data_IF_585999256483
#
_entry.id   IF_585999256483
#
_cell.length_a   1.000
_cell.length_b   1.000
_cell.length_c   1.000
_cell.angle_alpha   90.00
_cell.angle_beta   90.00
_cell.angle_gamma   90.00
#
_symmetry.space_group_name_H-M   'P 1'
#
loop_
_entity.id
_entity.type
_entity.pdbx_description
1 polymer ?
#
# COMPACT_ATOMS: atom_id res chain seq x y z
N UNK A 1 21.63 -9.44 -69.69
CA UNK A 1 21.58 -10.51 -69.94
C UNK A 1 21.01 -11.68 -70.02
N UNK A 2 19.65 -12.28 -69.69
CA UNK A 2 19.04 -14.01 -70.12
C UNK A 2 19.70 -14.29 -68.60
N UNK A 3 18.23 -15.57 -68.15
CA UNK A 3 17.68 -15.37 -68.53
C UNK A 3 16.94 -16.63 -67.84
N UNK A 4 15.60 -16.57 -66.72
CA UNK A 4 14.59 -17.17 -67.18
C UNK A 4 14.01 -18.47 -66.92
N UNK A 5 13.10 -18.91 -66.06
CA UNK A 5 11.72 -19.53 -66.01
C UNK A 5 12.73 -21.06 -65.61
N UNK A 6 11.66 -22.64 -65.38
CA UNK A 6 10.45 -22.42 -65.25
C UNK A 6 10.06 -23.53 -64.41
N UNK A 7 8.82 -23.81 -63.52
CA UNK A 7 7.90 -24.69 -63.42
C UNK A 7 8.34 -25.97 -62.28
N UNK A 8 7.69 -26.40 -61.37
CA UNK A 8 6.48 -26.57 -61.26
C UNK A 8 5.92 -28.10 -61.55
N UNK A 9 6.00 -28.62 -60.34
CA UNK A 9 4.88 -30.02 -60.26
C UNK A 9 4.05 -30.50 -59.00
N UNK A 10 3.28 -29.63 -58.73
CA UNK A 10 2.19 -30.41 -57.64
C UNK A 10 1.94 -31.53 -57.84
N UNK A 11 1.84 -32.71 -57.06
CA UNK A 11 1.46 -34.20 -56.84
C UNK A 11 0.26 -33.37 -56.01
N UNK A 12 -0.79 -33.62 -56.51
CA UNK A 12 -2.38 -34.27 -55.74
C UNK A 12 -2.46 -35.18 -55.21
N UNK A 13 -2.37 -35.02 -53.71
CA UNK A 13 -3.11 -36.66 -53.29
C UNK A 13 -4.32 -35.93 -52.55
N UNK A 14 -5.32 -36.61 -53.38
CA UNK A 14 -6.95 -36.29 -52.65
C UNK A 14 -7.04 -37.60 -51.95
N UNK A 15 -6.23 -36.98 -50.60
CA UNK A 15 -6.80 -37.83 -49.32
C UNK A 15 -8.59 -36.96 -48.84
N UNK A 16 -9.38 -37.79 -48.96
CA UNK A 16 -10.67 -37.18 -48.72
C UNK A 16 -10.39 -37.51 -46.78
N UNK A 17 -9.78 -36.93 -46.07
CA UNK A 17 -10.27 -36.82 -44.40
C UNK A 17 -11.71 -36.46 -44.32
N UNK A 18 -12.56 -37.20 -44.13
CA UNK A 18 -13.77 -36.55 -43.81
C UNK A 18 -13.34 -36.90 -42.30
N UNK A 19 -13.18 -35.69 -41.78
CA UNK A 19 -13.31 -35.71 -40.41
C UNK A 19 -14.45 -35.50 -39.35
N UNK A 20 -15.33 -36.50 -39.41
CA UNK A 20 -16.09 -36.76 -38.59
C UNK A 20 -16.40 -35.78 -37.13
N UNK A 21 -17.02 -34.69 -37.12
CA UNK A 21 -16.80 -34.42 -36.20
C UNK A 21 -18.05 -34.51 -34.96
N UNK A 22 -17.66 -35.45 -34.60
CA UNK A 22 -18.50 -36.35 -33.12
C UNK A 22 -18.47 -35.16 -32.27
N UNK A 23 -19.54 -34.45 -32.21
CA UNK A 23 -19.90 -33.34 -31.04
C UNK A 23 -20.40 -34.30 -29.70
N UNK A 24 -19.19 -34.09 -28.80
CA UNK A 24 -20.19 -35.16 -27.55
C UNK A 24 -21.39 -34.22 -27.30
N UNK A 25 -22.37 -35.27 -27.81
CA UNK A 25 -24.04 -35.01 -26.91
C UNK A 25 -23.68 -34.93 -25.42
N UNK A 26 -23.89 -33.83 -24.44
CA UNK A 26 -24.02 -33.72 -23.56
C UNK A 26 -25.25 -34.06 -23.28
N UNK A 27 -25.81 -34.39 -22.54
CA UNK A 27 -27.26 -34.88 -21.79
C UNK A 27 -27.42 -33.74 -21.38
N UNK A 28 -28.24 -33.35 -22.12
CA UNK A 28 -29.16 -32.31 -21.04
C UNK A 28 -30.03 -33.12 -20.58
N UNK A 29 -30.24 -33.12 -18.96
CA UNK A 29 -31.33 -33.41 -18.35
C UNK A 29 -32.43 -32.47 -18.36
N UNK A 30 -33.20 -32.34 -19.26
CA UNK A 30 -34.53 -31.31 -19.28
C UNK A 30 -35.80 -32.32 -18.26
N UNK A 31 -35.38 -31.20 -17.36
CA UNK A 31 -36.49 -31.23 -16.06
C UNK A 31 -36.22 -30.10 -15.20
N UNK A 32 -36.44 -28.70 -16.32
CA UNK A 32 -36.55 -27.88 -15.20
C UNK A 32 -37.21 -27.18 -16.39
N UNK A 33 -38.78 -26.98 -16.07
CA UNK A 33 -39.91 -26.09 -16.62
C UNK A 33 -39.59 -25.05 -16.77
N UNK A 34 -39.05 -24.84 -18.73
CA UNK A 34 -38.58 -23.62 -18.95
C UNK A 34 -39.53 -22.44 -19.23
N UNK A 35 -40.50 -22.38 -18.40
CA UNK A 35 -41.61 -21.14 -18.61
C UNK A 35 -42.35 -21.01 -17.61
N UNK A 36 -41.33 -20.23 -16.38
CA UNK A 36 -41.62 -19.49 -15.34
C UNK A 36 -42.56 -18.27 -15.95
N UNK A 37 -43.76 -17.98 -15.03
CA UNK A 37 -44.59 -16.70 -14.95
C UNK A 37 -43.84 -15.64 -15.24
N UNK A 38 -42.69 -15.38 -14.57
CA UNK A 38 -41.61 -14.14 -15.33
C UNK A 38 -40.39 -14.98 -15.36
N UNK A 39 -40.10 -14.18 -16.12
CA UNK A 39 -38.66 -14.71 -16.78
C UNK A 39 -37.68 -14.09 -16.04
N UNK A 40 -36.78 -14.76 -16.05
CA UNK A 40 -35.71 -14.37 -14.98
C UNK A 40 -34.51 -14.40 -15.67
N UNK A 41 -34.26 -13.34 -16.54
CA UNK A 41 -33.09 -13.02 -17.43
C UNK A 41 -31.76 -12.78 -16.29
N UNK A 42 -31.14 -13.48 -16.73
CA UNK A 42 -29.41 -13.60 -16.75
C UNK A 42 -28.79 -12.15 -16.88
N UNK A 43 -28.17 -12.00 -15.32
CA UNK A 43 -27.67 -10.70 -15.03
C UNK A 43 -26.62 -10.15 -16.04
N UNK A 44 -27.37 -8.56 -16.87
CA UNK A 44 -26.63 -8.15 -18.36
C UNK A 44 -25.04 -7.68 -17.66
N UNK A 45 -24.22 -8.21 -17.97
CA UNK A 45 -22.48 -7.90 -18.34
C UNK A 45 -22.48 -6.98 -19.04
N UNK A 46 -22.98 -6.07 -18.46
CA UNK A 46 -22.78 -4.65 -19.72
C UNK A 46 -21.48 -4.09 -19.82
N UNK A 47 -20.51 -4.74 -18.90
CA UNK A 47 -19.53 -4.38 -18.93
C UNK A 47 -18.51 -5.96 -19.65
N UNK A 48 -18.25 -5.93 -20.87
CA UNK A 48 -17.13 -6.93 -21.73
C UNK A 48 -16.28 -6.96 -21.18
N UNK A 49 -15.36 -6.36 -19.95
CA UNK A 49 -14.77 -6.74 -19.21
C UNK A 49 -13.80 -7.58 -19.26
N UNK A 50 -12.45 -7.24 -19.87
CA UNK A 50 -11.52 -8.55 -19.91
C UNK A 50 -11.71 -9.38 -19.00
N UNK A 51 -11.46 -10.75 -19.03
CA UNK A 51 -11.60 -12.12 -18.09
C UNK A 51 -10.72 -11.50 -17.01
N UNK A 52 -9.48 -10.96 -17.12
CA UNK A 52 -9.21 -10.05 -15.97
C UNK A 52 -9.58 -9.48 -14.71
N UNK A 53 -10.53 -8.08 -15.61
CA UNK A 53 -11.28 -7.52 -15.01
C UNK A 53 -12.14 -8.36 -14.00
N UNK A 54 -12.55 -9.33 -14.63
CA UNK A 54 -13.81 -9.81 -13.76
C UNK A 54 -12.83 -10.89 -12.39
N UNK A 55 -11.77 -11.24 -12.97
CA UNK A 55 -11.07 -12.14 -11.53
C UNK A 55 -10.52 -10.72 -10.53
N UNK A 56 -10.27 -9.93 -11.09
CA UNK A 56 -9.76 -8.45 -10.01
C UNK A 56 -10.54 -8.34 -9.03
N UNK A 57 -11.93 -8.67 -10.07
CA UNK A 57 -13.41 -8.11 -9.02
C UNK A 57 -13.97 -8.96 -8.05
N UNK A 58 -13.93 -10.49 -8.69
CA UNK A 58 -14.18 -11.64 -7.49
C UNK A 58 -12.92 -11.53 -6.29
N UNK A 59 -11.53 -11.74 -6.90
CA UNK A 59 -10.64 -10.86 -5.49
C UNK A 59 -10.67 -10.20 -4.62
N UNK A 60 -11.12 -8.96 -5.28
CA UNK A 60 -11.22 -8.11 -4.30
C UNK A 60 -12.61 -8.22 -3.40
N UNK A 61 -13.79 -8.95 -4.03
CA UNK A 61 -14.81 -9.71 -2.99
C UNK A 61 -14.34 -10.15 -1.92
N UNK A 62 -14.00 -11.27 -2.93
CA UNK A 62 -12.75 -12.24 -1.47
C UNK A 62 -11.94 -11.43 -0.37
N UNK A 63 -11.98 -10.25 -0.49
CA UNK A 63 -10.89 -9.87 0.50
C UNK A 63 -11.72 -9.01 1.52
N UNK A 64 -12.90 -8.76 0.46
CA UNK A 64 -13.95 -7.65 1.59
C UNK A 64 -14.52 -8.71 2.33
N UNK A 65 -14.58 -10.55 2.34
CA UNK A 65 -15.26 -11.60 2.84
C UNK A 65 -14.56 -11.72 3.97
N UNK A 66 -13.45 -11.45 4.11
CA UNK A 66 -12.51 -11.50 5.75
C UNK A 66 -12.95 -11.04 6.56
N UNK A 67 -13.26 -11.73 7.83
CA UNK A 67 -13.78 -11.32 8.63
C UNK A 67 -12.74 -10.38 9.94
N UNK A 68 -11.16 -10.67 9.94
CA UNK A 68 -10.66 -9.85 10.17
C UNK A 68 -9.10 -9.35 9.78
N UNK A 69 -8.94 -7.87 10.21
CA UNK A 69 -7.87 -7.26 9.37
C UNK A 69 -7.02 -7.53 9.39
N UNK A 70 -6.21 -8.59 9.85
CA UNK A 70 -5.01 -9.45 9.57
C UNK A 70 -5.35 -9.83 8.22
N UNK A 71 -6.29 -11.05 8.61
CA UNK A 71 -6.57 -11.93 7.19
C UNK A 71 -7.15 -11.33 6.05
N UNK A 72 -7.74 -10.15 6.18
CA UNK A 72 -7.80 -9.07 4.63
C UNK A 72 -6.57 -8.72 4.65
N UNK A 73 -5.25 -8.10 4.83
CA UNK A 73 -3.86 -7.78 4.80
C UNK A 73 -2.87 -9.09 3.90
N UNK A 74 -3.22 -10.01 4.65
CA UNK A 74 -2.94 -11.38 4.31
C UNK A 74 -3.46 -11.98 2.97
N UNK A 75 -4.91 -11.99 2.90
CA UNK A 75 -5.52 -12.39 1.41
C UNK A 75 -4.89 -11.72 0.02
N UNK A 76 -4.58 -9.93 0.32
CA UNK A 76 -3.83 -9.43 -0.45
C UNK A 76 -2.25 -10.09 -1.03
N UNK A 77 -2.07 -10.80 -0.76
CA UNK A 77 -0.41 -11.16 -0.85
C UNK A 77 -0.98 -12.62 -1.21
N UNK A 78 -2.07 -13.28 -0.93
CA UNK A 78 -2.28 -15.20 -1.35
C UNK A 78 -2.14 -14.96 -2.96
N UNK A 79 -2.65 -14.00 -4.33
CA UNK A 79 -2.46 -14.53 -5.57
C UNK A 79 -1.06 -14.57 -5.92
N UNK A 80 -0.11 -14.15 -5.48
CA UNK A 80 1.46 -13.86 -5.89
C UNK A 80 2.30 -14.38 -4.78
N UNK A 81 2.48 -15.34 -5.21
CA UNK A 81 4.02 -16.30 -4.47
C UNK A 81 4.79 -15.69 -4.11
N UNK A 82 5.41 -14.68 -4.60
CA UNK A 82 6.68 -14.34 -4.64
C UNK A 82 6.42 -12.26 -4.92
N UNK A 83 5.18 -12.35 -4.32
CA UNK A 83 4.68 -11.06 -4.50
C UNK A 83 4.81 -10.04 -5.43
N UNK A 84 4.79 -8.97 -4.74
CA UNK A 84 4.13 -7.65 -6.02
C UNK A 84 5.37 -6.84 -6.49
N UNK A 85 5.41 -6.34 -7.64
CA UNK A 85 6.60 -5.36 -7.95
C UNK A 85 6.57 -4.06 -7.95
N UNK A 86 6.89 -3.20 -7.02
CA UNK A 86 6.59 -1.80 -6.47
C UNK A 86 8.26 -1.44 -6.66
N UNK A 87 7.62 0.06 -6.94
CA UNK A 87 8.81 1.13 -6.51
C UNK A 87 8.71 1.22 -4.89
N UNK A 88 10.29 1.06 -4.93
CA UNK A 88 10.60 1.70 -3.34
C UNK A 88 10.82 2.67 -3.23
N UNK A 89 10.31 3.34 -1.90
CA UNK A 89 10.34 4.50 -1.27
C UNK A 89 10.60 4.48 -0.24
N UNK A 90 11.66 4.88 0.36
CA UNK A 90 12.92 4.55 1.46
C UNK A 90 12.97 6.27 2.26
N UNK A 91 12.63 6.37 3.70
CA UNK A 91 12.54 7.54 4.04
C UNK A 91 14.07 8.03 4.20
N UNK A 92 14.49 9.57 4.14
CA UNK A 92 15.52 9.83 3.58
C UNK A 92 15.97 9.19 2.43
N UNK A 93 15.59 9.02 1.29
CA UNK A 93 16.12 8.82 0.20
C UNK A 93 15.12 9.36 -0.79
N UNK A 94 15.52 10.67 -1.53
CA UNK A 94 14.65 12.00 -2.00
C UNK A 94 15.25 12.12 -3.39
N UNK A 95 15.11 11.60 -4.61
CA UNK A 95 15.28 12.45 -5.72
C UNK A 95 15.13 13.88 -5.85
N UNK A 96 16.05 14.38 -6.44
CA UNK A 96 15.67 16.22 -7.22
C UNK A 96 14.33 16.37 -7.85
N UNK A 97 13.26 17.12 -7.70
CA UNK A 97 12.42 17.45 -8.60
C UNK A 97 11.30 16.42 -7.67
N UNK A 98 10.82 16.09 -6.60
CA UNK A 98 10.12 14.72 -6.44
C UNK A 98 8.62 15.29 -5.89
N UNK A 99 8.71 16.53 -5.85
CA UNK A 99 7.49 16.80 -4.88
C UNK A 99 6.38 16.44 -6.05
N UNK A 100 5.97 16.77 -6.93
CA UNK A 100 5.25 16.99 -8.52
C UNK A 100 4.73 15.53 -8.00
N UNK A 101 5.53 14.52 -8.27
CA UNK A 101 5.34 13.24 -7.81
C UNK A 101 5.02 12.61 -6.49
N UNK A 102 5.20 12.87 -5.53
CA UNK A 102 4.76 12.78 -3.99
C UNK A 102 3.30 13.01 -4.13
N UNK A 103 3.13 14.05 -4.51
CA UNK A 103 1.64 14.59 -4.51
C UNK A 103 0.35 14.49 -5.47
N UNK A 104 1.51 13.37 -6.32
CA UNK A 104 0.28 12.69 -7.44
C UNK A 104 0.35 11.42 -6.74
N UNK A 105 1.29 10.45 -6.32
CA UNK A 105 1.21 9.30 -5.82
C UNK A 105 0.46 9.36 -4.55
N UNK A 106 0.71 10.07 -4.23
CA UNK A 106 -0.49 10.30 -2.52
C UNK A 106 -1.40 11.25 -2.41
N UNK A 107 -1.59 11.44 -3.80
CA UNK A 107 -3.45 12.45 -4.68
C UNK A 107 -3.42 13.56 -3.10
N UNK A 108 -2.26 14.08 -2.84
CA UNK A 108 -2.08 15.23 -1.92
C UNK A 108 -1.99 16.11 -2.33
N UNK A 109 -2.50 17.09 -1.61
CA UNK A 109 -2.27 18.84 -2.01
C UNK A 109 -1.72 19.70 -1.16
N UNK A 110 -0.64 20.68 -1.33
CA UNK A 110 0.32 20.96 -0.36
C UNK A 110 -0.12 22.24 -0.15
N UNK A 111 -0.61 22.77 1.10
CA UNK A 111 -0.77 24.59 1.04
C UNK A 111 0.30 24.74 1.81
N UNK A 112 0.58 25.93 1.36
CA UNK A 112 1.85 26.87 2.21
C UNK A 112 0.96 27.62 2.84
N UNK A 113 1.16 27.34 4.11
CA UNK A 113 0.91 28.95 5.29
C UNK A 113 1.92 28.89 6.20
N UNK A 114 2.45 30.14 6.47
CA UNK A 114 2.95 30.61 7.16
C UNK A 114 2.21 30.18 8.74
N UNK A 115 1.04 30.58 8.61
CA UNK A 115 0.16 30.09 9.93
C UNK A 115 -0.32 28.48 10.23
N UNK A 116 0.23 28.61 11.76
CA UNK A 116 -0.86 27.15 12.11
C UNK A 116 -2.48 27.50 11.78
N UNK A 117 -2.88 26.24 11.76
CA UNK A 117 -4.57 25.92 11.23
C UNK A 117 -4.82 26.64 12.64
N UNK A 118 -6.21 27.39 12.14
CA UNK A 118 -7.18 28.20 12.99
C UNK A 118 -7.39 27.27 14.09
N UNK A 119 -7.59 26.24 14.47
CA UNK A 119 -8.11 25.13 15.78
C UNK A 119 -6.82 25.98 16.28
N UNK A 120 -5.82 25.59 16.19
CA UNK A 120 -5.21 26.03 17.37
C UNK A 120 -4.70 27.42 17.71
N UNK A 121 -5.63 28.68 17.43
CA UNK A 121 -5.27 29.68 18.16
C UNK A 121 -5.68 30.27 19.62
N UNK A 122 -6.75 29.37 19.75
CA UNK A 122 -7.51 29.18 20.97
C UNK A 122 -6.28 28.41 21.97
N UNK A 123 -5.21 27.81 21.70
CA UNK A 123 -4.30 27.06 22.82
C UNK A 123 -2.82 27.96 22.63
N UNK A 124 -2.84 29.05 21.99
CA UNK A 124 -1.55 29.34 21.99
C UNK A 124 -0.92 30.50 23.12
N UNK A 125 -1.95 30.65 23.85
CA UNK A 125 -1.27 31.44 25.09
C UNK A 125 -0.86 30.27 25.95
N UNK A 126 -1.57 29.48 25.77
CA UNK A 126 -1.65 28.20 27.28
C UNK A 126 0.08 27.71 26.83
N UNK A 127 0.62 27.73 25.54
CA UNK A 127 1.67 26.87 25.16
C UNK A 127 2.49 27.47 24.96
N UNK A 128 2.49 28.90 25.10
CA UNK A 128 3.48 29.67 25.16
C UNK A 128 4.44 30.22 26.81
N UNK A 129 3.56 29.99 27.85
CA UNK A 129 3.32 29.80 29.04
C UNK A 129 4.38 28.54 29.47
N UNK A 130 3.63 27.20 28.74
CA UNK A 130 4.53 26.08 29.20
C UNK A 130 6.02 26.34 28.69
N UNK A 131 5.71 26.73 27.32
CA UNK A 131 7.17 27.08 26.73
C UNK A 131 8.14 27.91 27.10
N UNK A 132 7.91 29.20 27.84
CA UNK A 132 8.82 29.75 29.04
C UNK A 132 9.16 28.73 29.97
N UNK A 133 8.02 27.74 30.62
CA UNK A 133 8.58 26.39 31.69
C UNK A 133 9.25 25.87 31.70
N UNK A 134 9.45 25.49 30.45
CA UNK A 134 10.03 24.37 30.09
C UNK A 134 11.78 24.44 29.53
N UNK A 135 11.61 25.94 29.46
CA UNK A 135 13.07 26.50 28.80
C UNK A 135 14.63 26.12 29.21
N UNK A 136 14.55 26.26 30.55
CA UNK A 136 15.48 25.68 31.01
C UNK A 136 16.24 24.62 31.24
N UNK A 137 14.97 23.53 31.68
CA UNK A 137 14.68 22.36 31.54
C UNK A 137 15.44 21.27 30.29
N UNK A 138 14.98 22.30 29.24
CA UNK A 138 15.03 21.73 28.13
C UNK A 138 16.56 22.46 27.58
N UNK A 139 17.25 23.32 27.63
CA UNK A 139 18.47 23.75 27.58
C UNK A 139 19.33 22.85 28.46
N UNK A 140 19.20 22.90 29.95
CA UNK A 140 20.33 22.02 30.77
C UNK A 140 20.13 20.55 30.17
N UNK A 141 19.22 19.74 29.27
CA UNK A 141 19.29 18.69 29.25
C UNK A 141 19.69 18.07 27.66
N UNK A 142 19.61 19.19 27.27
CA UNK A 142 20.17 19.41 25.50
C UNK A 142 22.34 19.55 26.05
N UNK A 143 22.62 20.46 26.64
CA UNK A 143 24.12 20.93 27.29
C UNK A 143 24.28 19.81 28.03
N UNK A 144 23.96 18.88 28.98
CA UNK A 144 24.25 17.82 29.33
C UNK A 144 24.62 16.62 28.57
N UNK A 145 23.27 16.52 27.45
CA UNK A 145 24.05 15.41 26.05
C UNK A 145 24.94 15.57 25.62
N UNK A 146 25.35 17.16 24.92
CA UNK A 146 26.43 17.47 24.23
C UNK A 146 27.08 17.40 24.97
N UNK A 147 27.54 17.38 26.44
CA UNK A 147 28.72 17.80 26.96
C UNK A 147 29.41 16.29 27.65
N UNK A 148 28.90 15.62 28.35
CA UNK A 148 28.75 14.05 28.62
C UNK A 148 29.77 13.27 27.49
N UNK A 149 28.72 13.15 26.29
CA UNK A 149 28.40 12.18 25.24
C UNK A 149 29.88 13.03 23.86
N UNK A 150 30.34 13.71 23.82
CA UNK A 150 31.45 14.83 23.55
C UNK A 150 32.76 13.65 23.30
N UNK A 151 32.89 13.30 24.84
CA UNK A 151 34.47 12.31 25.70
C UNK A 151 34.07 11.12 25.16
N UNK A 152 33.02 10.04 25.23
CA UNK A 152 32.85 9.01 25.12
C UNK A 152 32.26 8.25 24.39
N UNK A 153 31.42 8.27 23.71
CA UNK A 153 30.19 7.38 22.87
C UNK A 153 30.71 7.92 21.81
N UNK A 154 31.23 9.05 20.60
CA UNK A 154 31.56 9.55 19.41
C UNK A 154 32.85 8.91 18.53
N UNK A 155 33.96 8.34 19.84
CA UNK A 155 35.51 8.51 19.49
C UNK A 155 35.29 7.47 18.20
N UNK A 156 34.74 6.39 17.98
CA UNK A 156 34.98 5.36 16.78
C UNK A 156 33.98 5.23 15.58
N UNK A 157 33.07 6.38 15.73
CA UNK A 157 32.14 6.46 14.81
C UNK A 157 32.26 7.55 13.25
N UNK A 158 31.71 7.32 12.17
CA UNK A 158 31.89 8.82 11.30
C UNK A 158 30.83 9.42 11.45
N UNK A 159 31.51 10.76 11.14
CA UNK A 159 30.56 11.90 11.28
C UNK A 159 29.09 12.18 11.27
N UNK A 160 28.84 11.00 9.86
CA UNK A 160 27.07 11.67 9.82
C UNK A 160 26.61 10.44 10.70
N UNK A 161 27.57 9.09 11.35
CA UNK A 161 26.54 8.30 12.34
C UNK A 161 26.78 8.92 13.64
N UNK A 162 27.33 9.92 14.11
CA UNK A 162 27.46 10.60 14.79
C UNK A 162 26.52 11.66 15.33
N UNK A 163 26.12 12.36 13.91
CA UNK A 163 25.05 13.84 14.06
C UNK A 163 23.82 12.93 14.25
N UNK A 164 23.41 11.74 13.46
CA UNK A 164 22.31 10.94 13.97
C UNK A 164 21.98 10.36 15.03
N UNK A 165 23.15 9.83 15.86
CA UNK A 165 22.81 9.22 16.85
C UNK A 165 22.46 9.90 17.93
N UNK A 166 23.24 11.51 17.55
CA UNK A 166 22.96 12.90 18.78
C UNK A 166 21.34 13.14 18.64
N UNK A 167 21.20 13.19 17.08
CA UNK A 167 19.81 13.50 17.06
C UNK A 167 18.73 12.94 17.72
N UNK A 168 18.89 11.58 17.36
CA UNK A 168 18.16 10.65 18.12
C UNK A 168 18.01 10.99 19.81
N UNK A 169 18.90 11.06 20.08
CA UNK A 169 19.03 11.18 21.53
C UNK A 169 18.40 12.52 22.22
N UNK A 170 18.76 13.71 21.12
CA UNK A 170 18.21 15.30 21.71
C UNK A 170 16.47 15.14 21.68
N UNK A 171 16.01 14.62 20.14
CA UNK A 171 14.84 14.29 20.05
C UNK A 171 14.05 13.33 21.55
N UNK A 172 14.64 12.50 21.88
CA UNK A 172 14.19 11.70 22.98
C UNK A 172 14.22 12.28 24.05
N UNK A 173 14.94 13.12 24.63
CA UNK A 173 15.08 14.17 25.68
C UNK A 173 13.95 14.74 25.69
N UNK A 174 14.04 15.69 24.24
CA UNK A 174 13.39 17.07 24.19
C UNK A 174 11.49 16.49 24.35
N UNK A 175 11.02 15.05 23.68
CA UNK A 175 10.04 14.67 23.73
C UNK A 175 9.62 14.38 25.54
N UNK A 176 10.65 13.35 26.44
CA UNK A 176 10.71 13.11 27.86
C UNK A 176 10.37 14.61 28.51
N UNK A 177 11.11 15.54 28.12
CA UNK A 177 10.94 16.97 28.84
C UNK A 177 9.23 17.38 28.46
N UNK A 178 8.72 17.70 27.55
CA UNK A 178 7.76 18.13 26.89
C UNK A 178 6.47 17.45 27.38
N UNK A 179 6.75 15.54 27.44
CA UNK A 179 5.55 14.70 28.10
C UNK A 179 5.61 14.82 29.61
N UNK A 180 6.64 15.26 30.50
CA UNK A 180 6.53 15.17 31.53
C UNK A 180 6.29 16.61 32.02
N UNK A 181 5.87 17.41 31.48
CA UNK A 181 5.24 19.06 32.14
C UNK A 181 3.99 18.55 31.24
N UNK A 182 4.02 18.08 30.31
CA UNK A 182 2.11 18.22 29.86
C UNK A 182 1.63 17.19 30.91
N UNK A 183 2.00 15.80 31.10
CA UNK A 183 1.26 15.00 32.43
C UNK A 183 1.26 15.77 33.39
N UNK A 184 2.10 16.64 33.88
CA UNK A 184 1.91 17.16 35.26
C UNK A 184 0.72 18.61 35.24
N UNK A 185 0.82 19.43 33.44
CA UNK A 185 -0.61 20.09 33.67
C UNK A 185 -1.88 20.27 32.96
N UNK A 186 -1.84 18.73 32.65
CA UNK A 186 -3.37 18.03 32.04
C UNK A 186 -3.38 16.72 33.01
N UNK A 187 -4.28 16.66 34.05
CA UNK A 187 -4.98 15.39 34.27
C UNK A 187 -5.29 14.62 33.59
N UNK A 188 -6.36 15.14 32.45
CA UNK A 188 -6.60 14.49 31.13
C UNK A 188 -5.79 13.73 30.03
N UNK A 189 -4.52 14.04 30.57
CA UNK A 189 -3.27 14.31 29.93
C UNK A 189 -3.91 12.35 29.11
N UNK A 190 -4.09 12.04 27.83
CA UNK A 190 -4.18 11.51 26.87
C UNK A 190 -2.90 10.98 27.05
N UNK A 191 -3.12 9.25 26.89
CA UNK A 191 -2.61 8.13 27.61
C UNK A 191 -1.59 7.99 26.53
N UNK A 192 -0.60 8.99 26.31
CA UNK A 192 0.73 8.47 24.80
C UNK A 192 1.59 7.50 25.10
N UNK A 193 1.41 7.05 24.08
CA UNK A 193 2.41 5.76 24.11
C UNK A 193 3.55 6.27 23.55
N UNK A 194 4.95 6.32 23.48
CA UNK A 194 6.29 6.60 22.89
C UNK A 194 6.80 5.17 22.44
N UNK A 195 6.58 5.64 20.76
CA UNK A 195 8.03 4.28 20.61
C UNK A 195 8.86 5.06 19.86
N UNK A 196 9.83 4.42 19.87
CA UNK A 196 11.73 4.53 19.45
C UNK A 196 12.05 3.54 18.04
N UNK A 197 12.17 4.93 16.93
CA UNK A 197 12.34 3.98 16.09
C UNK A 197 11.49 2.79 15.50
N UNK A 198 10.43 3.04 15.42
CA UNK A 198 9.43 2.19 14.89
C UNK A 198 9.47 1.86 13.62
N UNK A 199 9.27 0.55 12.83
CA UNK A 199 9.25 0.46 11.41
C UNK A 199 7.94 0.39 11.35
N UNK A 200 8.05 1.73 10.07
CA UNK A 200 6.59 2.00 9.41
C UNK A 200 6.81 1.08 7.96
N UNK A 201 5.46 0.35 7.49
CA UNK A 201 5.70 -0.09 5.83
C UNK A 201 4.42 0.55 5.96
N UNK A 202 4.27 0.70 4.14
CA UNK A 202 2.68 0.99 3.64
C UNK A 202 2.82 0.60 2.28
N UNK A 203 1.81 0.14 1.76
CA UNK A 203 1.57 -0.17 0.14
C UNK A 203 0.35 0.44 -0.07
N UNK A 204 0.33 1.10 -1.45
CA UNK A 204 -0.88 1.13 -1.93
C UNK A 204 -0.47 1.43 -3.53
N UNK A 205 -1.56 1.38 -4.67
CA UNK A 205 -1.83 1.47 -5.68
C UNK A 205 -1.58 3.29 -6.29
N UNK A 206 -1.20 3.24 -7.23
CA UNK A 206 -0.82 4.54 -8.09
C UNK A 206 -1.36 4.20 -9.10
N UNK A 207 -2.36 5.29 -10.12
CA UNK A 207 -3.02 5.06 -11.05
C UNK A 207 -2.18 6.23 -12.01
N UNK A 208 -2.68 6.38 -13.20
CA UNK A 208 -2.18 7.09 -14.19
C UNK A 208 -0.93 7.26 -14.28
N UNK A 209 0.45 6.47 -14.32
CA UNK A 209 0.92 6.38 -14.53
C UNK A 209 1.34 5.90 -16.03
N UNK A 210 2.26 6.53 -16.51
CA UNK A 210 2.81 6.18 -18.32
C UNK A 210 3.79 4.60 -17.72
N UNK A 211 3.15 3.99 -18.66
CA UNK A 211 4.19 2.86 -18.82
C UNK A 211 5.00 2.58 -20.01
N UNK A 212 6.45 2.49 -19.79
CA UNK A 212 7.05 2.00 -20.99
C UNK A 212 6.98 1.09 -22.22
N UNK A 213 7.29 1.63 -23.34
CA UNK A 213 7.00 1.12 -24.35
C UNK A 213 7.08 -0.76 -24.55
N UNK A 214 8.31 -0.67 -23.73
CA UNK A 214 9.01 -2.40 -23.62
C UNK A 214 8.20 -3.05 -22.64
N UNK A 215 7.63 -2.56 -21.84
CA UNK A 215 6.46 -3.08 -21.14
C UNK A 215 5.27 -3.17 -21.82
N UNK A 216 4.90 -2.48 -22.39
CA UNK A 216 3.64 -2.83 -23.41
C UNK A 216 3.73 -4.20 -24.16
N UNK A 217 4.86 -3.54 -24.58
CA UNK A 217 5.27 -4.90 -25.83
C UNK A 217 4.81 -6.71 -25.05
N UNK A 218 5.71 -6.38 -23.65
CA UNK A 218 5.42 -7.66 -23.59
C UNK A 218 4.54 -8.23 -22.91
N UNK A 219 3.70 -7.53 -22.16
CA UNK A 219 2.36 -7.31 -22.05
C UNK A 219 0.82 -7.85 -22.52
N UNK A 220 1.26 -7.25 -23.51
CA UNK A 220 0.51 -7.19 -24.95
C UNK A 220 0.71 -8.45 -25.67
N UNK A 221 2.13 -8.68 -25.54
CA UNK A 221 2.62 -9.89 -26.62
C UNK A 221 2.35 -9.47 -28.42
N UNK A 222 2.40 -8.05 -28.58
CA UNK A 222 2.02 -7.30 -29.29
C UNK A 222 3.36 -6.35 -29.71
N UNK A 223 4.18 -6.76 -30.98
CA UNK A 223 4.96 -5.22 -31.19
C UNK A 223 4.75 -4.06 -31.30
N UNK A 224 5.33 -3.21 -30.79
CA UNK A 224 4.95 -1.77 -30.65
C UNK A 224 4.17 -1.29 -31.64
N UNK A 225 4.48 -1.59 -33.33
CA UNK A 225 4.24 -0.70 -34.64
C UNK A 225 2.56 -1.17 -34.50
N UNK A 226 2.40 -2.25 -33.84
CA UNK A 226 0.89 -3.17 -34.16
C UNK A 226 -0.18 -2.93 -32.85
N UNK A 227 0.72 -2.37 -32.10
CA UNK A 227 -0.54 -1.69 -30.54
C UNK A 227 -1.00 -0.83 -31.07
N UNK A 228 -2.61 -0.98 -31.06
CA UNK A 228 -3.95 0.05 -31.42
C UNK A 228 -3.34 1.52 -30.26
N UNK A 229 -3.56 2.97 -31.13
CA UNK A 229 -3.10 4.16 -30.16
C UNK A 229 -4.16 3.83 -28.43
N UNK A 230 -4.60 3.55 -28.44
CA UNK A 230 -5.82 3.16 -27.30
C UNK A 230 -4.80 2.35 -26.38
N UNK A 231 -4.27 1.79 -26.79
CA UNK A 231 -3.20 0.82 -26.01
C UNK A 231 -2.09 1.80 -25.39
N UNK A 232 -1.55 2.88 -26.49
CA UNK A 232 -0.25 3.12 -26.12
C UNK A 232 -0.67 4.41 -25.03
N UNK A 233 -1.76 4.99 -24.74
CA UNK A 233 -2.13 5.90 -23.92
C UNK A 233 -2.55 5.59 -22.52
N UNK A 234 -2.77 3.98 -22.28
CA UNK A 234 -3.71 3.42 -21.15
C UNK A 234 -2.38 3.46 -20.03
N UNK A 235 -2.98 4.45 -19.16
CA UNK A 235 -2.35 4.35 -17.82
C UNK A 235 -2.35 2.94 -17.33
N UNK A 236 -1.18 2.76 -16.36
CA UNK A 236 -0.75 1.67 -15.65
C UNK A 236 -1.23 1.88 -13.98
N UNK A 237 -1.76 0.70 -13.39
CA UNK A 237 -1.63 0.63 -11.80
C UNK A 237 -0.32 0.38 -11.38
N UNK A 238 0.55 0.99 -10.61
CA UNK A 238 1.52 0.94 -10.45
C UNK A 238 1.41 0.52 -8.40
N UNK A 239 2.13 -0.52 -7.99
CA UNK A 239 2.16 0.00 -6.57
C UNK A 239 3.19 0.69 -6.16
N UNK A 240 3.12 0.82 -4.91
CA UNK A 240 4.30 2.10 -4.16
C UNK A 240 4.60 0.46 -2.89
N UNK A 241 5.81 0.63 -2.67
CA UNK A 241 5.78 0.28 -1.27
C UNK A 241 6.71 1.29 -0.46
N UNK A 242 6.54 1.97 0.55
CA UNK A 242 7.25 3.10 1.46
C UNK A 242 7.98 2.08 2.47
N UNK A 243 8.63 2.18 3.15
CA UNK A 243 9.14 1.84 4.23
C UNK A 243 10.18 3.26 5.23
N UNK A 244 10.11 3.38 5.84
CA UNK A 244 9.49 4.57 7.32
C UNK A 244 10.23 4.01 8.49
N UNK A 245 11.49 4.94 8.56
CA UNK A 245 11.84 4.41 10.31
C UNK A 245 11.99 5.92 10.67
N UNK A 246 10.63 6.20 11.29
CA UNK A 246 10.71 7.43 11.68
C UNK A 246 11.82 7.61 13.01
N UNK A 247 12.64 8.97 13.69
CA UNK A 247 13.12 8.55 15.32
C UNK A 247 12.46 8.52 16.17
N UNK A 248 11.23 9.00 16.04
CA UNK A 248 9.94 9.05 17.31
C UNK A 248 8.71 8.66 16.97
N UNK A 249 7.91 7.78 17.44
CA UNK A 249 6.77 8.19 17.10
C UNK A 249 5.76 7.89 18.59
N UNK A 250 4.62 9.63 18.94
CA UNK A 250 3.93 9.38 19.62
C UNK A 250 2.25 9.03 19.09
N UNK A 251 1.74 7.89 20.21
CA UNK A 251 0.62 7.35 19.64
C UNK A 251 -0.32 7.72 20.89
N UNK A 252 -1.85 7.44 20.53
CA UNK A 252 -2.67 8.11 21.16
C UNK A 252 -3.91 6.84 21.20
N UNK A 253 -4.58 6.66 22.49
CA UNK A 253 -5.95 5.83 22.09
C UNK A 253 -6.97 6.41 21.75
N UNK A 254 -7.15 7.87 21.59
CA UNK A 254 -8.55 8.59 20.92
C UNK A 254 -7.52 8.82 19.43
N UNK A 255 -8.92 9.18 18.16
CA UNK A 255 -8.23 10.04 16.79
C UNK A 255 -8.14 10.97 17.07
N UNK A 256 -7.29 12.13 16.42
CA UNK A 256 -7.41 13.41 16.74
C UNK A 256 -7.79 14.35 15.53
N UNK A 257 -8.65 15.24 15.88
CA UNK A 257 -9.56 15.84 15.46
C UNK A 257 -9.39 16.10 13.93
N UNK A 258 -10.20 16.12 12.85
CA UNK A 258 -9.75 16.35 11.57
C UNK A 258 -9.74 18.27 11.40
N UNK A 259 -8.74 18.51 10.92
CA UNK A 259 -8.12 19.81 10.78
C UNK A 259 -9.05 20.52 10.00
N UNK A 260 -9.57 20.14 8.71
CA UNK A 260 -10.53 20.55 8.04
C UNK A 260 -11.82 19.52 7.96
N UNK A 261 -13.14 20.34 8.16
CA UNK A 261 -14.29 19.31 7.82
C UNK A 261 -14.27 18.37 6.45
N UNK A 262 -15.38 17.30 6.54
CA UNK A 262 -15.49 16.34 5.39
C UNK A 262 -15.81 17.39 3.97
N UNK A 263 -16.75 18.23 4.34
CA UNK A 263 -17.19 18.76 3.32
C UNK A 263 -15.93 20.16 2.33
N UNK A 264 -15.31 20.48 3.46
CA UNK A 264 -14.70 21.49 2.26
C UNK A 264 -13.57 20.85 1.39
N UNK A 265 -13.03 19.27 2.51
CA UNK A 265 -11.93 18.53 1.61
C UNK A 265 -12.53 17.94 0.21
N UNK A 266 -13.80 17.95 0.01
CA UNK A 266 -14.53 17.23 -0.87
C UNK A 266 -14.76 18.85 -2.17
N UNK A 267 -14.11 19.80 -1.56
CA UNK A 267 -14.59 20.74 -2.67
C UNK A 267 -13.31 21.07 -3.66
N UNK A 268 -14.03 20.72 -4.97
CA UNK A 268 -12.65 20.34 -6.33
C UNK A 268 -11.83 21.76 -6.45
N UNK A 269 -11.29 22.73 -5.77
CA UNK A 269 -10.75 24.04 -5.42
C UNK A 269 -9.32 23.29 -5.38
N UNK A 270 -8.94 21.89 -4.23
CA UNK A 270 -7.71 21.74 -4.27
C UNK A 270 -7.02 20.81 -5.52
N UNK A 271 -6.46 21.25 -6.63
CA UNK A 271 -5.87 20.85 -7.98
C UNK A 271 -4.50 19.93 -6.68
N UNK A 272 -4.75 18.47 -7.46
CA UNK A 272 -3.60 17.70 -7.19
C UNK A 272 -2.73 17.50 -8.56
N UNK A 273 -1.17 17.88 -8.78
CA UNK A 273 -0.34 18.05 -9.66
C UNK A 273 -0.19 16.41 -10.41
N UNK A 274 -0.62 16.16 -11.57
CA UNK A 274 -0.29 15.11 -12.03
C UNK A 274 1.10 15.32 -12.75
N UNK A 275 1.47 13.77 -12.93
CA UNK A 275 2.71 12.88 -12.69
C UNK A 275 2.54 12.11 -14.19
N UNK A 276 3.13 12.50 -15.30
CA UNK A 276 2.92 11.03 -16.12
C UNK A 276 3.49 10.29 -16.51
N UNK A 277 5.06 10.31 -15.75
CA UNK A 277 6.65 9.62 -15.96
C UNK A 277 6.07 8.68 -15.08
N UNK A 278 7.08 7.98 -15.75
CA UNK A 278 7.83 6.28 -14.94
C UNK A 278 9.10 6.81 -14.29
N UNK A 279 8.40 6.70 -12.72
CA UNK A 279 9.08 7.34 -11.74
C UNK A 279 10.91 6.73 -11.70
N UNK A 280 10.83 5.11 -12.08
CA UNK A 280 12.09 4.41 -11.95
C UNK A 280 13.46 5.02 -12.88
N UNK A 281 12.55 5.75 -14.02
CA UNK A 281 13.19 6.45 -14.91
C UNK A 281 13.65 7.45 -14.81
N UNK A 282 12.62 8.81 -14.49
CA UNK A 282 13.04 9.83 -14.66
C UNK A 282 13.13 10.23 -13.15
N UNK A 283 13.35 10.14 -12.06
CA UNK A 283 13.12 10.10 -10.62
C UNK A 283 14.18 9.15 -10.22
N UNK A 284 14.63 8.16 -10.72
CA UNK A 284 15.48 6.98 -10.19
C UNK A 284 15.02 6.07 -9.17
N UNK A 285 13.99 5.75 -9.28
CA UNK A 285 12.97 4.90 -7.97
C UNK A 285 13.39 3.51 -8.44
N UNK A 286 13.90 2.61 -7.10
CA UNK A 286 13.90 1.20 -7.74
C UNK A 286 12.63 0.92 -7.67
N UNK A 287 12.79 -0.48 -8.32
CA UNK A 287 11.82 -1.30 -8.91
C UNK A 287 12.01 -2.81 -8.05
N UNK A 288 11.62 -3.27 -6.79
CA UNK A 288 11.40 -4.27 -6.53
C UNK A 288 10.38 -5.60 -6.17
N UNK A 289 10.57 -6.55 -5.95
CA UNK A 289 9.56 -7.54 -5.89
C UNK A 289 9.12 -7.91 -4.23
N UNK A 290 8.26 -7.40 -3.73
CA UNK A 290 7.74 -7.55 -2.31
C UNK A 290 6.54 -8.12 -1.83
N UNK A 291 6.16 -8.80 -0.95
CA UNK A 291 4.72 -8.92 -0.39
C UNK A 291 4.42 -7.19 -0.28
N UNK A 292 3.08 -7.03 -0.29
CA UNK A 292 2.60 -5.96 0.36
C UNK A 292 2.50 -6.08 1.86
N UNK A 293 2.81 -4.86 2.31
CA UNK A 293 2.94 -4.69 3.98
C UNK A 293 2.30 -3.43 4.32
N UNK A 294 1.61 -3.59 5.42
CA UNK A 294 1.06 -2.12 6.14
C UNK A 294 1.11 -2.47 7.73
N UNK A 295 2.28 -1.48 8.16
CA UNK A 295 3.15 -1.87 9.37
C UNK A 295 2.47 -0.41 9.89
N UNK A 296 1.87 -0.28 10.94
CA UNK A 296 1.97 1.50 11.46
C UNK A 296 3.12 1.82 11.99
N UNK A 297 3.99 0.47 12.71
CA UNK A 297 5.12 0.37 14.10
C UNK A 297 4.83 -0.08 15.09
N UNK A 298 3.01 -0.86 15.49
CA UNK A 298 2.92 -1.70 15.96
C UNK A 298 2.06 -2.83 15.62
N UNK A 299 1.91 -3.77 16.79
CA UNK A 299 0.65 -4.89 16.26
C UNK A 299 -0.59 -4.42 16.41
N UNK A 300 -1.53 -5.28 15.60
CA UNK A 300 -2.84 -5.28 15.23
C UNK A 300 -3.41 -5.22 17.43
N UNK A 301 -4.19 -4.70 17.43
CA UNK A 301 -4.28 -5.23 18.84
C UNK A 301 -3.97 -4.38 20.34
N UNK A 302 -3.11 -3.65 19.97
CA UNK A 302 -2.60 -2.57 21.09
C UNK A 302 -4.09 -1.38 21.59
N UNK A 303 -4.10 -0.81 22.49
CA UNK A 303 -4.70 -0.08 23.11
C UNK A 303 -4.97 1.82 22.70
N UNK A 304 -3.37 1.68 22.46
CA UNK A 304 -3.05 3.07 21.57
C UNK A 304 -2.82 3.03 19.81
N UNK A 305 -3.83 2.77 19.48
CA UNK A 305 -4.10 2.55 17.96
C UNK A 305 -4.28 3.63 16.84
N UNK A 306 -4.11 4.95 17.33
CA UNK A 306 -3.93 6.56 17.01
C UNK A 306 -2.62 6.88 16.85
N UNK A 307 -2.63 7.40 15.58
CA UNK A 307 -1.45 8.09 15.81
C UNK A 307 -1.54 9.74 16.13
N UNK A 308 -0.35 10.61 16.51
CA UNK A 308 -0.27 11.52 17.20
C UNK A 308 0.70 12.31 16.66
N UNK A 309 1.77 11.90 16.93
CA UNK A 309 2.95 13.00 16.50
C UNK A 309 4.21 12.01 16.03
N UNK A 310 4.82 12.12 14.83
CA UNK A 310 6.02 11.83 14.39
C UNK A 310 7.51 12.57 13.71
N UNK A 311 8.53 12.10 14.63
CA UNK A 311 9.74 12.81 14.37
C UNK A 311 10.66 12.19 13.25
N UNK A 312 10.98 13.28 12.23
CA UNK A 312 11.56 12.19 11.71
C UNK A 312 13.23 12.69 11.08
N UNK A 313 13.66 11.92 10.30
CA UNK A 313 15.10 12.53 9.95
C UNK A 313 15.39 13.35 8.82
N UNK A 314 15.95 14.36 8.92
CA UNK A 314 15.92 15.52 7.93
C UNK A 314 17.90 15.15 6.94
N UNK A 315 18.77 14.32 7.63
CA UNK A 315 19.95 14.14 7.16
C UNK A 315 20.37 13.84 6.04
N UNK A 316 19.30 13.79 4.62
CA UNK A 316 19.67 13.38 3.68
C UNK A 316 19.50 15.15 2.79
N UNK A 317 18.95 16.17 3.74
CA UNK A 317 18.67 17.37 2.88
C UNK A 317 20.23 18.15 3.08
N UNK A 318 21.17 17.48 3.64
CA UNK A 318 22.05 18.53 4.73
C UNK A 318 23.62 18.14 3.52
N UNK A 319 23.37 16.93 2.81
CA UNK A 319 24.25 16.25 1.71
C UNK A 319 23.56 16.57 -0.09
N UNK A 320 22.32 17.59 0.01
CA UNK A 320 21.96 17.76 -1.06
C UNK A 320 23.10 18.73 -2.14
N UNK A 321 23.54 18.18 -2.90
CA UNK A 321 24.25 19.72 -4.11
C UNK A 321 23.42 20.54 -4.36
N UNK A 322 24.35 21.70 -3.97
CA UNK A 322 24.04 23.52 -4.10
C UNK A 322 23.84 23.23 -5.35
N UNK A 323 23.83 22.89 -6.73
CA UNK A 323 23.46 22.20 -8.09
C UNK A 323 22.15 22.25 -8.35
N UNK A 324 21.46 21.74 -7.41
CA UNK A 324 20.24 21.46 -7.54
C UNK A 324 19.05 23.08 -7.60
N UNK A 325 19.61 24.18 -7.26
CA UNK A 325 19.10 25.36 -7.07
C UNK A 325 18.74 25.44 -5.19
N UNK A 326 17.79 26.69 -5.08
CA UNK A 326 17.52 27.00 -3.82
C UNK A 326 16.21 26.61 -3.74
N UNK A 327 15.15 25.88 -4.23
CA UNK A 327 14.00 25.46 -3.67
C UNK A 327 13.96 24.16 -3.69
N UNK A 328 14.91 23.49 -4.14
CA UNK A 328 15.40 22.16 -3.89
C UNK A 328 14.93 21.53 -2.82
N UNK A 329 15.41 22.12 -1.60
CA UNK A 329 15.80 21.69 -0.01
C UNK A 329 14.24 21.55 0.42
N UNK A 330 13.48 22.51 -0.01
CA UNK A 330 12.66 22.95 0.64
C UNK A 330 11.30 21.97 0.35
N UNK A 331 11.39 21.76 -0.80
CA UNK A 331 10.80 20.52 -1.75
C UNK A 331 11.12 18.96 -1.39
N UNK A 332 12.29 19.23 -1.23
CA UNK A 332 12.34 17.58 -0.50
C UNK A 332 12.06 17.46 0.79
N UNK A 333 11.86 18.14 1.60
CA UNK A 333 11.40 18.36 3.17
C UNK A 333 10.31 17.81 2.96
N UNK A 334 9.27 18.61 2.35
CA UNK A 334 7.91 18.65 1.66
C UNK A 334 7.38 17.31 1.14
N UNK A 335 8.32 16.49 0.72
CA UNK A 335 7.94 15.09 -0.01
C UNK A 335 8.34 14.56 0.80
N UNK A 336 9.37 14.67 2.07
CA UNK A 336 9.58 13.31 2.38
C UNK A 336 8.27 13.08 3.26
N UNK A 337 7.96 14.78 3.91
CA UNK A 337 6.56 14.97 5.02
C UNK A 337 5.23 14.17 4.26
N UNK A 338 5.01 14.54 3.01
CA UNK A 338 4.08 13.79 2.07
C UNK A 338 4.03 12.21 2.19
N UNK A 339 5.04 11.84 2.16
CA UNK A 339 5.56 10.50 2.26
C UNK A 339 5.31 9.90 3.23
N UNK A 340 6.17 10.23 4.50
CA UNK A 340 6.03 9.69 5.91
C UNK A 340 4.39 9.99 6.29
N UNK A 341 3.87 11.12 6.77
CA UNK A 341 2.60 10.96 6.89
C UNK A 341 1.29 10.38 5.96
N UNK A 342 1.55 10.28 4.84
CA UNK A 342 0.52 9.11 3.97
C UNK A 342 1.04 8.12 4.37
N UNK A 343 2.26 7.80 4.49
CA UNK A 343 2.75 5.86 5.03
C UNK A 343 2.72 5.54 6.31
N UNK A 344 2.33 6.99 7.32
CA UNK A 344 2.01 6.16 8.35
C UNK A 344 0.30 6.06 8.48
N UNK A 345 -0.47 7.30 8.18
CA UNK A 345 -2.11 7.35 7.92
C UNK A 345 -2.63 5.92 7.63
N UNK A 346 -1.55 5.41 6.31
CA UNK A 346 -2.44 4.16 5.28
C UNK A 346 -2.50 3.11 6.11
N UNK A 347 -1.15 2.59 6.92
CA UNK A 347 -1.19 1.12 7.55
C UNK A 347 -2.18 1.55 9.28
N UNK A 348 -2.29 2.58 9.67
CA UNK A 348 -3.47 2.95 10.62
C UNK A 348 -4.94 2.55 10.13
N UNK A 349 -5.09 3.41 8.72
CA UNK A 349 -6.28 3.22 8.70
C UNK A 349 -6.95 1.90 7.96
N UNK A 350 -5.87 0.98 7.75
CA UNK A 350 -5.92 -0.27 7.49
C UNK A 350 -5.90 -1.35 8.85
N UNK A 351 -5.39 -0.84 9.74
CA UNK A 351 -5.39 -1.43 11.20
C UNK A 351 -7.14 -1.27 11.43
N UNK A 352 -7.72 0.16 11.23
CA UNK A 352 -9.10 0.29 11.49
C UNK A 352 -10.43 -0.64 10.28
N UNK A 353 -9.45 -1.24 9.32
CA UNK A 353 -10.39 -2.16 8.56
C UNK A 353 -10.43 -1.38 7.17
N UNK A 354 -9.76 -0.23 7.01
CA UNK A 354 -9.97 0.46 5.65
C UNK A 354 -8.76 0.07 4.56
N UNK A 355 -8.97 0.02 3.15
CA UNK A 355 -7.47 -0.26 2.19
C UNK A 355 -7.99 0.14 1.41
N UNK A 356 -6.91 0.22 -0.22
CA UNK A 356 -7.34 0.71 -1.07
C UNK A 356 -8.09 -0.36 -1.87
N UNK A 357 -8.70 -1.02 -1.48
CA UNK A 357 -9.88 -1.78 -1.89
C UNK A 357 -11.42 -1.91 -0.82
N UNK A 358 -11.02 -0.62 0.33
CA UNK A 358 -12.06 -0.83 0.92
C UNK A 358 -12.14 1.01 1.35
N UNK A 359 -13.16 1.06 0.83
CA UNK A 359 -13.63 2.78 1.10
C UNK A 359 -14.28 3.07 2.50
N UNK A 360 -13.89 4.50 3.14
CA UNK A 360 -14.06 4.82 4.35
C UNK A 360 -15.78 5.12 4.87
N UNK A 361 -16.78 5.09 3.99
CA UNK A 361 -18.41 5.01 4.15
C UNK A 361 -18.69 3.49 4.24
N UNK A 362 -19.75 3.40 5.95
CA UNK A 362 -20.53 3.08 5.67
C UNK A 362 -19.95 0.91 6.43
N UNK A 363 -19.39 1.40 7.17
CA UNK A 363 -19.45 -0.07 7.76
C UNK A 363 -18.77 0.46 9.20
N UNK A 364 -19.73 -1.07 10.35
CA UNK A 364 -18.73 -1.07 11.60
C UNK A 364 -17.51 -1.91 11.67
N UNK A 365 -16.88 -0.99 12.38
CA UNK A 365 -15.23 -1.78 12.71
C UNK A 365 -15.18 -3.51 12.30
N UNK A 366 -13.90 -3.75 11.64
CA UNK A 366 -13.72 -4.93 11.62
C UNK A 366 -13.43 -5.85 12.62
N UNK A 367 -13.83 -7.12 13.04
CA UNK A 367 -12.57 -7.67 14.21
C UNK A 367 -11.48 -7.49 14.54
N UNK A 368 -10.85 -6.58 15.40
CA UNK A 368 -9.15 -6.86 15.40
C UNK A 368 -9.23 -8.26 16.64
N UNK A 369 -8.43 -9.33 16.32
CA UNK A 369 -8.20 -10.10 17.11
C UNK A 369 -6.05 -10.78 16.64
N UNK A 370 -6.35 -10.56 17.72
CA UNK A 370 -4.38 -10.93 17.97
C UNK A 370 -4.14 -12.43 16.74
N UNK A 371 -3.23 -13.04 16.53
CA UNK A 371 -2.73 -13.92 16.17
C UNK A 371 -3.15 -15.39 16.85
N UNK A 372 -2.78 -14.85 18.23
CA UNK A 372 -2.41 -16.01 19.24
C UNK A 372 -3.87 -15.86 19.77
N UNK A 373 -5.06 -14.38 19.85
CA UNK A 373 -6.49 -14.73 20.24
C UNK A 373 -7.57 -15.87 19.31
N UNK A 374 -6.76 -16.73 18.46
CA UNK A 374 -7.42 -17.45 17.45
C UNK A 374 -7.21 -18.79 18.20
N UNK A 375 -6.61 -18.37 19.03
CA UNK A 375 -5.69 -19.88 19.61
C UNK A 375 -5.65 -21.08 18.51
N UNK A 376 -5.26 -20.35 17.44
CA UNK A 376 -4.26 -21.13 16.13
C UNK A 376 -3.14 -20.37 16.32
N UNK A 377 -1.74 -21.07 16.29
CA UNK A 377 -0.61 -21.11 16.01
C UNK A 377 -0.35 -20.58 14.80
N UNK A 378 -0.19 -19.71 14.64
CA UNK A 378 0.31 -19.08 13.23
C UNK A 378 1.57 -19.74 12.55
N UNK A 379 2.39 -20.43 12.63
CA UNK A 379 3.69 -21.36 12.41
C UNK A 379 3.11 -22.49 12.24
N UNK A 380 1.73 -22.88 12.49
CA UNK A 380 1.53 -24.09 12.19
C UNK A 380 0.48 -24.31 11.19
N UNK A 381 -0.22 -23.10 10.39
CA UNK A 381 -0.81 -23.49 9.51
C UNK A 381 -0.45 -23.46 8.06
N UNK A 382 -0.27 -24.91 8.00
CA UNK A 382 0.43 -25.74 6.77
C UNK A 382 -0.42 -24.83 5.53
N UNK A 383 -0.01 -24.89 4.15
CA UNK A 383 -1.25 -24.37 2.57
C UNK A 383 -1.91 -25.90 2.26
N UNK A 384 -1.97 -27.09 3.36
CA UNK A 384 -2.90 -27.57 3.17
C UNK A 384 -3.76 -27.39 3.98
N UNK A 385 -4.34 -26.75 5.36
CA UNK A 385 -5.29 -26.38 5.86
C UNK A 385 -6.07 -25.35 5.74
N UNK A 386 -6.36 -25.30 4.67
CA UNK A 386 -7.35 -24.62 3.48
C UNK A 386 -8.12 -25.49 2.30
N UNK A 387 -7.21 -26.66 2.38
CA UNK A 387 -7.93 -27.87 1.19
C UNK A 387 -8.78 -28.67 2.49
N UNK A 388 -10.26 -28.48 1.65
CA UNK A 388 -11.45 -29.43 2.29
C UNK A 388 -10.21 -30.61 2.13
N UNK A 389 -10.78 -31.96 3.37
CA UNK A 389 -10.81 -33.15 3.24
C UNK A 389 -10.03 -33.77 1.67
N UNK A 390 -9.43 -34.57 1.25
CA UNK A 390 -9.23 -35.34 -0.20
C UNK A 390 -10.10 -36.14 0.00
N UNK A 391 -11.25 -36.11 -1.03
CA UNK A 391 -11.84 -37.47 -1.03
C UNK A 391 -11.17 -38.43 -2.18
N UNK A 392 -11.21 -39.44 -1.57
CA UNK A 392 -10.72 -40.90 -2.29
C UNK A 392 -11.77 -40.96 -3.92
N UNK A 393 -11.26 -40.96 -5.01
CA UNK A 393 -11.43 -41.21 -6.41
C UNK A 393 -12.87 -42.29 -6.25
N UNK A 394 -12.90 -43.24 -5.03
CA UNK A 394 -14.19 -43.95 -5.26
C UNK A 394 -15.17 -43.30 -4.43
N UNK A 395 -14.97 -42.14 -3.69
CA UNK A 395 -16.33 -41.89 -3.13
C UNK A 395 -16.37 -40.40 -3.65
N UNK A 396 -15.93 -40.28 -4.86
CA UNK A 396 -16.32 -38.67 -5.80
C UNK A 396 -17.85 -38.81 -6.34
N UNK A 397 -18.52 -37.49 -5.57
CA UNK A 397 -19.82 -37.44 -6.67
C UNK A 397 -19.86 -37.50 -7.84
N UNK A 398 -18.94 -36.60 -8.26
CA UNK A 398 -18.78 -36.13 -9.76
C UNK A 398 -18.10 -37.10 -10.36
N UNK A 399 -17.74 -38.69 -10.03
CA UNK A 399 -17.12 -39.67 -10.67
C UNK A 399 -17.18 -39.83 -12.41
N UNK A 400 -18.63 -38.85 -13.38
CA UNK A 400 -19.01 -39.29 -14.24
C UNK A 400 -18.08 -38.14 -14.84
N UNK A 401 -17.80 -36.99 -14.71
CA UNK A 401 -16.62 -36.10 -15.01
C UNK A 401 -15.52 -36.28 -15.88
N UNK A 402 -14.78 -35.75 -16.62
CA UNK A 402 -13.53 -35.76 -17.10
C UNK A 402 -12.43 -35.64 -15.72
N UNK A 403 -11.62 -36.62 -15.44
CA UNK A 403 -10.53 -36.62 -14.15
C UNK A 403 -9.89 -34.65 -14.35
N UNK A 404 -10.09 -33.82 -14.87
CA UNK A 404 -9.67 -32.45 -14.76
C UNK A 404 -10.76 -32.07 -13.84
N UNK A 405 -12.18 -32.42 -14.13
CA UNK A 405 -13.29 -31.47 -13.45
C UNK A 405 -13.62 -31.89 -12.10
N UNK A 406 -13.00 -33.02 -11.90
CA UNK A 406 -13.69 -34.09 -10.45
C UNK A 406 -13.07 -33.34 -9.43
N UNK A 407 -13.90 -33.17 -8.87
CA UNK A 407 -13.23 -32.20 -7.19
C UNK A 407 -12.66 -33.24 -6.53
N UNK A 408 -11.38 -33.04 -5.93
CA UNK A 408 -10.44 -33.97 -5.41
C UNK A 408 -10.57 -33.32 -3.99
N UNK A 409 -11.31 -32.60 -3.46
CA UNK A 409 -11.14 -32.27 -2.04
C UNK A 409 -12.65 -31.79 -2.01
N UNK A 410 -13.22 -32.19 -0.27
CA UNK A 410 -14.55 -32.02 0.18
C UNK A 410 -14.88 -30.47 -0.02
N UNK A 411 -16.37 -30.43 -0.24
CA UNK A 411 -17.07 -29.15 0.09
C UNK A 411 -16.65 -28.80 1.99
N UNK A 412 -16.16 -27.64 2.35
CA UNK A 412 -16.19 -27.80 3.67
C UNK A 412 -17.25 -27.15 4.21
N UNK A 413 -18.12 -26.93 4.91
CA UNK A 413 -18.68 -25.81 5.47
C UNK A 413 -18.31 -24.78 6.27
N UNK A 414 -17.46 -24.50 6.43
CA UNK A 414 -16.82 -22.96 6.57
C UNK A 414 -16.70 -22.30 5.36
N UNK A 415 -17.13 -20.77 5.33
CA UNK A 415 -17.29 -20.18 4.65
C UNK A 415 -15.81 -19.68 4.09
N UNK A 416 -15.29 -20.10 2.51
CA UNK A 416 -14.61 -19.77 1.99
C UNK A 416 -14.39 -18.24 1.43
#
# INVERSE_FOLDING_TARGET
>A
MYSVLKGCKRKNSLASLTRCCSVPFRNINCTENEFTSTPEYPPININKGTVETERLKEWHKKILRQPTVEEKLFEVNVPRRWGWKCFMIHEGIIPYNNLSFSQHATRTHLVKTEALPSYYENSADKCIDLAKKIRDDVVDSIEYQLHVRRENIFKNLNDMKKIRQLQKIIVGELNRVILNCIQNSESDAVHLQTDFSPRIEASWKVNSLVETVVKKEYKYGIPLNELPEEYLDRPSDKLIQYIGKPILQLRCSNPLPPIISSKEANIFNYSVPVYDFDPHITLGYTMERRHITNIPGFWPGEKEDFGFLSYHDLNHVHHRPSTYGSTDKEEAISSQMIFASFGWLMPLACYQGFSSYHDFAMRPRDARRRPFELRQNPYHRKMSDTKGAYVPKALRPDKHLPKWKQNKFAKSFFPQ
#
